data_IF_829498498387
#
_entry.id   IF_829498498387
#
_cell.length_a   1.000
_cell.length_b   1.000
_cell.length_c   1.000
_cell.angle_alpha   90.00
_cell.angle_beta   90.00
_cell.angle_gamma   90.00
#
_symmetry.space_group_name_H-M   'P 1'
#
loop_
_entity.id
_entity.type
_entity.pdbx_description
1 polymer ?
#
# COMPACT_ATOMS: atom_id res chain seq x y z
N UNK A 1 -20.80 13.69 -23.66
CA UNK A 1 -21.19 13.86 -22.59
C UNK A 1 -20.35 13.15 -21.84
N UNK A 2 -19.30 12.85 -20.91
CA UNK A 2 -18.36 12.43 -20.95
C UNK A 2 -18.83 11.85 -18.98
N UNK A 3 -18.83 10.50 -19.20
CA UNK A 3 -18.94 9.49 -18.32
C UNK A 3 -18.37 10.22 -16.92
N UNK A 4 -19.05 10.77 -15.61
CA UNK A 4 -18.31 11.37 -14.54
C UNK A 4 -17.21 10.26 -13.81
N UNK A 5 -17.95 8.89 -13.77
CA UNK A 5 -16.66 8.10 -13.09
C UNK A 5 -15.37 7.85 -13.77
N UNK A 6 -15.61 8.15 -15.13
CA UNK A 6 -13.91 8.14 -15.67
C UNK A 6 -13.52 9.37 -15.63
N UNK A 7 -13.88 10.44 -15.48
CA UNK A 7 -13.21 11.56 -15.35
C UNK A 7 -13.01 11.96 -14.08
N UNK A 8 -13.19 11.36 -12.86
CA UNK A 8 -12.70 11.14 -11.36
C UNK A 8 -11.16 10.91 -11.59
N UNK A 9 -11.32 9.84 -11.94
CA UNK A 9 -10.34 8.48 -11.57
C UNK A 9 -9.37 8.86 -12.29
N UNK A 10 -8.02 9.83 -11.32
CA UNK A 10 -6.79 10.35 -12.01
C UNK A 10 -5.52 10.62 -11.34
N UNK A 11 -5.43 9.94 -9.96
CA UNK A 11 -4.74 9.71 -9.50
C UNK A 11 -3.70 8.53 -9.42
N UNK A 12 -3.43 7.88 -10.28
CA UNK A 12 -2.42 7.04 -10.31
C UNK A 12 -2.23 6.45 -9.49
N UNK A 13 -2.68 6.36 -8.12
CA UNK A 13 -2.29 5.09 -7.03
C UNK A 13 -3.29 4.02 -7.11
N UNK A 14 -2.45 2.83 -7.57
CA UNK A 14 -3.59 1.58 -7.08
C UNK A 14 -2.73 1.29 -5.66
N UNK A 15 -4.14 1.11 -4.88
CA UNK A 15 -3.82 0.36 -3.55
C UNK A 15 -5.27 -0.60 -3.83
N UNK A 16 -4.95 -1.69 -3.01
CA UNK A 16 -5.93 -2.81 -3.11
C UNK A 16 -5.92 -3.08 -1.84
N UNK A 17 -7.45 -3.16 -0.87
CA UNK A 17 -7.29 -4.02 0.56
C UNK A 17 -8.41 -5.02 0.23
N UNK A 18 -7.72 -6.13 0.32
CA UNK A 18 -8.62 -7.24 0.47
C UNK A 18 -9.61 -7.42 1.27
N UNK A 19 -11.13 -8.15 0.86
CA UNK A 19 -12.09 -8.45 1.69
C UNK A 19 -12.73 -6.83 1.91
N UNK A 20 -11.98 -5.71 1.52
CA UNK A 20 -13.50 -4.74 1.69
C UNK A 20 -13.62 -4.17 0.13
N UNK A 21 -12.23 -3.04 0.40
CA UNK A 21 -12.24 -2.67 -1.33
C UNK A 21 -11.01 -2.42 -1.45
N UNK A 22 -11.17 -1.78 -2.69
CA UNK A 22 -9.77 -1.57 -3.30
C UNK A 22 -10.06 0.03 -4.00
N UNK A 23 -8.42 0.18 -3.89
CA UNK A 23 -8.17 1.79 -4.08
C UNK A 23 -7.95 1.42 -5.74
N UNK A 24 -8.10 1.94 -6.71
CA UNK A 24 -7.83 2.25 -7.77
C UNK A 24 -7.65 3.24 -8.36
N UNK A 25 -6.53 4.09 -9.18
CA UNK A 25 -6.74 4.90 -9.38
C UNK A 25 -6.51 5.04 -11.38
N UNK A 26 -7.22 4.67 -11.98
CA UNK A 26 -7.31 4.57 -13.40
C UNK A 26 -6.78 5.72 -13.77
N UNK A 27 -5.63 5.66 -14.71
CA UNK A 27 -5.14 6.67 -15.10
C UNK A 27 -5.73 6.44 -16.57
N UNK A 28 -6.36 7.40 -16.76
CA UNK A 28 -7.16 7.50 -18.23
C UNK A 28 -5.41 7.80 -19.15
N UNK A 29 -4.53 8.44 -18.65
CA UNK A 29 -3.07 8.47 -19.29
C UNK A 29 -1.87 8.03 -18.98
N UNK A 30 -1.05 7.87 -19.50
CA UNK A 30 -0.08 7.16 -19.27
C UNK A 30 0.63 8.46 -18.17
N UNK A 31 1.28 7.95 -17.05
CA UNK A 31 2.39 8.84 -16.37
C UNK A 31 1.72 9.18 -14.91
N UNK A 32 0.43 8.22 -14.79
CA UNK A 32 0.05 8.31 -13.42
C UNK A 32 1.04 7.64 -12.16
N UNK A 33 1.29 8.09 -11.64
CA UNK A 33 2.34 7.14 -10.30
C UNK A 33 1.68 5.89 -9.76
N UNK A 34 2.40 5.12 -9.81
CA UNK A 34 1.82 3.88 -9.65
C UNK A 34 2.96 3.11 -8.68
N UNK A 35 2.47 2.13 -7.66
CA UNK A 35 3.28 1.76 -6.62
C UNK A 35 3.07 0.28 -6.58
N UNK A 36 2.21 -0.62 -6.39
CA UNK A 36 1.80 -1.72 -6.88
C UNK A 36 1.68 -2.75 -5.79
N UNK A 37 1.07 -2.17 -4.56
CA UNK A 37 1.13 -3.38 -4.11
C UNK A 37 -0.41 -3.37 -3.39
N UNK A 38 -0.85 -4.86 -2.54
CA UNK A 38 -2.37 -4.97 -2.36
C UNK A 38 -2.41 -5.48 -0.98
N UNK A 39 -2.95 -5.38 -0.21
CA UNK A 39 -3.08 -5.59 1.31
C UNK A 39 -4.36 -5.05 1.92
N UNK A 40 -4.12 -4.99 2.89
CA UNK A 40 -5.15 -4.43 4.17
C UNK A 40 -4.81 -3.28 5.37
N UNK A 41 -5.83 -2.40 5.77
CA UNK A 41 -5.51 -1.77 6.74
C UNK A 41 -5.12 -2.62 7.92
N UNK A 42 -4.45 -2.43 9.14
CA UNK A 42 -3.85 -2.87 10.25
C UNK A 42 -5.21 -2.97 11.24
N UNK A 43 -6.05 -4.05 11.58
CA UNK A 43 -6.91 -3.72 12.89
C UNK A 43 -6.46 -4.36 13.60
N UNK A 44 -6.88 -4.20 14.94
CA UNK A 44 -6.80 -4.71 16.02
C UNK A 44 -6.49 -5.86 16.37
N UNK A 45 -7.17 -6.79 15.47
CA UNK A 45 -6.91 -8.34 15.51
C UNK A 45 -5.60 -8.47 14.85
N UNK A 46 -5.71 -7.71 13.61
CA UNK A 46 -4.17 -7.87 12.77
C UNK A 46 -3.09 -7.62 13.73
N UNK A 47 -3.32 -6.23 14.57
CA UNK A 47 -2.09 -5.84 15.05
C UNK A 47 -1.55 -6.62 16.19
N UNK A 48 -2.91 -7.40 17.23
CA UNK A 48 -2.53 -8.00 18.26
C UNK A 48 -1.54 -9.74 17.70
N UNK A 49 -1.86 -9.55 16.31
CA UNK A 49 -1.27 -11.14 16.33
C UNK A 49 -0.26 -11.06 15.96
N UNK A 50 0.19 -9.41 14.83
CA UNK A 50 1.59 -9.48 14.27
C UNK A 50 2.59 -8.82 15.73
N UNK A 51 1.70 -8.44 17.12
CA UNK A 51 2.48 -7.90 18.22
C UNK A 51 2.90 -6.48 17.87
N UNK A 52 1.91 -5.72 17.23
CA UNK A 52 2.23 -4.30 17.20
C UNK A 52 1.72 -3.79 18.45
N UNK A 53 1.99 -2.65 18.75
CA UNK A 53 1.43 -1.99 19.61
C UNK A 53 0.01 -1.25 19.29
N UNK A 54 0.17 -0.74 18.05
CA UNK A 54 -1.54 0.19 17.49
C UNK A 54 -1.89 -0.50 16.37
N UNK A 55 -3.27 -0.27 16.56
CA UNK A 55 -3.70 -1.25 15.11
C UNK A 55 -3.52 0.12 14.23
N UNK A 56 -2.65 0.38 13.71
CA UNK A 56 -2.17 1.31 12.20
C UNK A 56 -1.12 0.96 11.32
N UNK A 57 -1.48 1.31 10.33
CA UNK A 57 -0.51 0.54 9.28
C UNK A 57 -1.27 -0.33 8.15
N UNK A 58 -0.62 -0.48 7.18
CA UNK A 58 -1.07 -1.22 6.22
C UNK A 58 -0.05 -2.52 5.58
N UNK A 59 -0.27 -3.29 6.01
CA UNK A 59 -0.15 -4.73 5.70
C UNK A 59 -0.10 -5.37 4.79
N UNK A 60 1.29 -5.77 3.67
CA UNK A 60 1.43 -5.66 2.48
C UNK A 60 1.15 -7.39 2.35
N UNK A 61 0.18 -7.30 1.44
CA UNK A 61 -0.23 -8.83 1.15
C UNK A 61 0.26 -9.63 -0.24
N UNK A 62 0.36 -8.58 -0.68
CA UNK A 62 1.21 -8.78 -2.10
C UNK A 62 1.63 -7.84 -3.07
N UNK A 63 2.85 -7.90 -3.66
CA UNK A 63 4.11 -6.67 -4.62
C UNK A 63 3.59 -7.36 -5.81
N UNK A 64 3.11 -6.46 -7.06
CA UNK A 64 2.31 -6.68 -8.25
C UNK A 64 4.39 -6.74 -8.95
N UNK A 65 4.30 -8.07 -9.85
CA UNK A 65 5.49 -8.24 -10.36
C UNK A 65 5.98 -7.08 -11.21
N UNK A 66 6.98 -6.86 -11.03
CA UNK A 66 7.58 -5.58 -12.02
C UNK A 66 6.85 -4.32 -11.87
N UNK A 67 6.88 -4.21 -10.41
CA UNK A 67 6.09 -2.50 -10.43
C UNK A 67 7.08 -1.99 -9.66
N UNK A 68 6.87 -0.66 -9.09
CA UNK A 68 7.86 0.09 -8.10
C UNK A 68 7.92 -0.72 -7.16
N UNK A 69 6.90 -0.92 -6.53
CA UNK A 69 7.13 -1.41 -5.19
C UNK A 69 8.46 -2.85 -5.26
N UNK A 70 7.75 -3.68 -5.99
CA UNK A 70 8.78 -4.56 -6.30
C UNK A 70 10.39 -4.42 -6.47
N UNK A 71 10.53 -3.42 -7.30
CA UNK A 71 12.16 -2.98 -7.46
C UNK A 71 12.47 -2.58 -6.42
N UNK A 72 11.54 -1.90 -5.39
CA UNK A 72 12.65 -0.75 -4.33
C UNK A 72 13.07 -1.81 -3.32
N UNK A 73 12.02 -3.45 -3.45
CA UNK A 73 12.24 -4.55 -1.98
C UNK A 73 11.65 -4.18 -0.82
N UNK A 74 9.92 -3.55 -1.60
CA UNK A 74 8.95 -3.99 -0.68
C UNK A 74 8.44 -5.51 -0.50
N UNK A 75 7.77 -6.48 0.53
CA UNK A 75 7.43 -7.81 0.31
C UNK A 75 6.16 -7.77 0.57
N UNK A 76 6.15 -8.69 0.30
CA UNK A 76 4.39 -8.99 0.34
C UNK A 76 4.40 -10.68 1.36
N UNK A 77 3.72 -10.88 1.92
CA UNK A 77 3.14 -12.19 2.60
C UNK A 77 3.19 -13.64 2.09
N UNK A 78 3.49 -14.39 2.34
CA UNK A 78 3.89 -15.45 2.34
C UNK A 78 2.85 -16.98 2.79
N UNK A 79 2.06 -16.55 4.06
CA UNK A 79 1.08 -17.32 5.44
C UNK A 79 -0.21 -16.59 4.96
N UNK A 80 -1.09 -17.32 4.75
CA UNK A 80 -2.82 -16.93 5.17
C UNK A 80 -3.29 -17.75 6.15
N UNK A 81 -3.90 -16.81 6.77
CA UNK A 81 -4.35 -17.14 8.28
C UNK A 81 -5.92 -16.39 8.31
N UNK A 82 -6.65 -17.04 9.09
CA UNK A 82 -7.70 -16.33 9.34
C UNK A 82 -7.83 -15.81 10.43
N UNK A 83 -8.59 -14.59 10.44
CA UNK A 83 -8.69 -13.45 11.79
C UNK A 83 -9.60 -12.88 11.42
N UNK A 84 -10.63 -12.64 12.38
CA UNK A 84 -11.94 -12.40 12.64
C UNK A 84 -12.44 -13.03 11.17
N UNK A 85 -12.77 -14.27 11.26
CA UNK A 85 -13.11 -14.67 9.89
C UNK A 85 -12.97 -14.31 8.34
N UNK A 86 -12.31 -13.79 8.50
CA UNK A 86 -11.33 -12.79 7.32
C UNK A 86 -9.81 -13.46 6.36
N UNK A 87 -9.82 -13.78 5.67
CA UNK A 87 -7.94 -14.20 5.03
C UNK A 87 -7.09 -13.31 5.20
N UNK A 88 -6.17 -13.22 5.82
CA UNK A 88 -5.11 -12.32 6.07
C UNK A 88 -3.71 -13.00 5.94
N UNK A 89 -3.21 -12.11 4.63
CA UNK A 89 -1.83 -12.64 4.75
C UNK A 89 -0.27 -12.16 5.58
N UNK A 90 0.27 -12.87 5.50
CA UNK A 90 1.23 -12.33 7.03
C UNK A 90 2.73 -12.67 6.32
N UNK A 91 3.57 -12.11 7.07
CA UNK A 91 5.01 -12.33 6.63
C UNK A 91 5.33 -11.38 5.68
N UNK A 92 4.49 -10.08 4.99
CA UNK A 92 4.55 -9.32 4.36
C UNK A 92 5.09 -7.73 5.36
N UNK A 93 5.76 -6.56 4.68
CA UNK A 93 6.12 -5.81 5.34
C UNK A 93 4.86 -5.04 5.73
N UNK A 94 4.50 -4.15 6.92
CA UNK A 94 3.64 -3.46 7.53
C UNK A 94 4.34 -1.74 7.40
N UNK A 95 3.54 -1.05 6.26
CA UNK A 95 3.51 0.67 6.41
C UNK A 95 3.51 1.32 7.35
N UNK A 96 4.43 1.74 7.85
CA UNK A 96 3.63 2.86 9.11
C UNK A 96 3.59 4.17 8.91
N UNK A 97 4.75 4.73 7.92
CA UNK A 97 4.71 5.64 7.49
C UNK A 97 5.31 5.83 6.24
N UNK A 98 4.98 6.97 5.66
CA UNK A 98 5.18 7.85 3.88
C UNK A 98 6.25 8.93 4.39
N UNK A 99 7.29 9.28 3.99
CA UNK A 99 7.96 10.71 3.61
C UNK A 99 8.11 11.10 5.16
N UNK A 100 8.47 9.95 5.93
CA UNK A 100 8.13 10.17 7.38
C UNK A 100 7.02 11.05 8.25
N UNK A 101 6.23 10.52 7.14
CA UNK A 101 4.80 11.54 8.06
C UNK A 101 3.77 9.90 8.49
N UNK A 102 3.49 9.91 9.70
CA UNK A 102 3.00 8.49 9.94
C UNK A 102 1.37 8.21 9.27
N UNK A 103 1.39 7.03 9.08
CA UNK A 103 -0.10 6.68 8.24
C UNK A 103 -1.10 5.92 9.46
N UNK A 104 -2.02 5.73 9.07
CA UNK A 104 -2.88 4.68 9.65
C UNK A 104 -3.77 3.66 9.01
N UNK A 105 -3.64 4.14 7.91
CA UNK A 105 -4.37 2.98 6.77
C UNK A 105 -4.19 3.10 6.12
N UNK A 106 -4.52 2.69 4.34
CA UNK A 106 -4.66 2.96 3.35
C UNK A 106 -4.90 4.43 2.47
N UNK A 107 -5.66 4.84 2.81
CA UNK A 107 -6.20 6.53 2.80
C UNK A 107 -5.06 7.33 2.84
N UNK A 108 -4.55 7.05 3.94
CA UNK A 108 -3.15 8.21 4.31
C UNK A 108 -2.15 8.05 2.86
N UNK A 109 -2.05 6.70 2.96
CA UNK A 109 -0.78 6.52 1.75
C UNK A 109 -1.10 6.74 0.24
N UNK A 110 -2.32 6.78 0.17
CA UNK A 110 -3.06 7.63 -0.88
C UNK A 110 -2.61 9.06 -1.13
N UNK A 111 -3.33 9.62 -0.04
CA UNK A 111 -3.18 10.87 0.06
C UNK A 111 -1.51 11.26 0.37
N UNK A 112 -0.83 10.71 0.49
CA UNK A 112 0.33 10.99 0.68
C UNK A 112 1.15 11.09 -0.71
N UNK A 113 0.49 10.32 -1.77
CA UNK A 113 1.23 9.57 -3.11
C UNK A 113 0.42 10.38 -4.50
N UNK A 114 -0.91 11.08 -3.63
CA UNK A 114 -1.62 11.51 -4.93
C UNK A 114 -0.82 12.85 -5.09
N UNK A 115 0.27 13.06 -4.17
CA UNK A 115 0.66 14.92 -4.84
C UNK A 115 2.12 14.68 -5.00
N UNK A 116 2.26 13.41 -5.42
CA UNK A 116 3.99 13.02 -6.09
C UNK A 116 3.81 12.77 -7.57
N UNK A 117 4.40 12.84 -8.18
CA UNK A 117 4.63 12.76 -9.84
C UNK A 117 5.22 11.48 -10.04
N UNK A 118 5.18 10.40 -10.95
CA UNK A 118 6.20 9.27 -11.97
C UNK A 118 7.19 9.76 -11.22
N UNK A 119 8.24 8.98 -11.59
CA UNK A 119 9.69 9.42 -10.91
C UNK A 119 10.12 10.08 -10.11
N UNK A 120 8.93 10.54 -9.01
CA UNK A 120 9.19 10.72 -7.69
C UNK A 120 10.11 9.32 -6.79
N UNK A 121 10.61 9.38 -5.74
CA UNK A 121 11.22 8.99 -4.68
C UNK A 121 10.42 9.30 -3.84
N UNK A 122 9.71 8.34 -3.28
CA UNK A 122 9.03 8.36 -1.85
C UNK A 122 9.11 7.03 -0.86
N UNK A 123 9.99 7.61 0.37
CA UNK A 123 10.51 6.48 1.34
C UNK A 123 9.43 6.08 2.12
N UNK A 124 8.96 5.09 1.97
CA UNK A 124 8.27 4.14 3.05
C UNK A 124 9.28 3.71 3.95
N UNK A 125 8.44 3.70 5.29
CA UNK A 125 8.77 3.09 6.94
C UNK A 125 7.98 2.02 6.81
N UNK A 126 8.69 1.00 7.22
CA UNK A 126 7.70 -0.48 7.13
C UNK A 126 8.56 -1.34 8.30
N UNK A 127 7.53 -1.80 8.85
CA UNK A 127 8.11 -2.93 10.19
C UNK A 127 7.75 -4.51 9.30
N UNK A 128 9.43 -4.80 9.68
CA UNK A 128 9.84 -5.93 8.61
C UNK A 128 10.09 -7.00 9.90
N UNK A 129 9.01 -7.98 10.24
CA UNK A 129 9.22 -9.00 11.48
C UNK A 129 9.48 -7.97 12.27
N UNK A 130 10.86 -8.31 13.27
CA UNK A 130 11.21 -7.09 14.49
C UNK A 130 11.57 -6.04 13.77
N UNK A 131 12.05 -5.63 12.85
CA UNK A 131 12.96 -4.46 12.16
C UNK A 131 12.51 -3.83 11.45
N UNK A 132 12.75 -2.45 11.77
CA UNK A 132 11.73 -1.05 11.52
C UNK A 132 13.12 -0.28 10.28
N UNK A 133 12.58 -0.61 8.66
CA UNK A 133 13.14 -0.39 7.50
C UNK A 133 12.62 1.07 6.97
N UNK A 134 13.64 1.58 6.62
CA UNK A 134 13.06 2.46 5.28
C UNK A 134 13.54 2.17 3.90
N UNK A 135 12.75 2.21 2.86
CA UNK A 135 12.73 1.62 1.71
C UNK A 135 12.35 2.72 0.78
N UNK A 136 13.00 3.45 0.25
CA UNK A 136 12.69 4.22 -1.26
C UNK A 136 12.16 3.52 -2.01
N UNK A 137 11.25 4.18 -2.75
CA UNK A 137 10.28 3.54 -4.24
C UNK A 137 10.45 4.78 -4.95
N UNK A 138 10.81 4.54 -6.14
CA UNK A 138 10.92 5.54 -7.29
C UNK A 138 9.25 5.33 -7.87
N UNK A 139 8.69 5.58 -7.97
CA UNK A 139 7.12 5.73 -8.41
C UNK A 139 7.03 5.56 -9.51
N UNK A 140 6.27 4.79 -10.32
CA UNK A 140 6.40 4.27 -12.04
C UNK A 140 5.54 4.83 -12.42
N UNK A 141 5.25 4.66 -13.95
CA UNK A 141 4.14 5.18 -14.49
C UNK A 141 2.92 3.89 -15.29
N UNK A 142 1.72 3.93 -14.49
CA UNK A 142 0.76 3.05 -15.49
C UNK A 142 -0.09 2.89 -16.52
#
# INVERSE_FOLDING_TARGET
>A
MQNPINTVISFGVLISVVGTSFYYVSATDEGQPWLGIEGSNVTPAIAQTLGLQEPVGFLIFSVEPSSPAETAGLRGGDRVVTIDGRPVVLGGDVIIAVDNIQIEDAQDIEAQLIQKSVGDIVEFTVIRGSLTEQIDVRLGAR
#
